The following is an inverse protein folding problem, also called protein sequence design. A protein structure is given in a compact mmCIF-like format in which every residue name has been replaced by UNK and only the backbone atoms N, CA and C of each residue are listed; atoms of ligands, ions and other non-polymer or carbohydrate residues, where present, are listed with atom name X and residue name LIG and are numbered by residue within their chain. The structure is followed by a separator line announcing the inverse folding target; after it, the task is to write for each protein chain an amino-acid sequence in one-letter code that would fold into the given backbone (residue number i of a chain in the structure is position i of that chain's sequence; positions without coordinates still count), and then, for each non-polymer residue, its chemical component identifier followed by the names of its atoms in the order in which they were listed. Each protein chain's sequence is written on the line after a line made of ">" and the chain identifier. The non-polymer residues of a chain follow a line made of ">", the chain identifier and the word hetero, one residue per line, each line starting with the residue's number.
data_IF_026752290675
#
_entry.id   IF_026752290675
#
_cell.length_a   1.000
_cell.length_b   1.000
_cell.length_c   1.000
_cell.angle_alpha   90.00
_cell.angle_beta   90.00
_cell.angle_gamma   90.00
#
_symmetry.space_group_name_H-M   'P 1'
#
loop_
_entity.id
_entity.type
_entity.pdbx_description
1 polymer ?
#
# COMPACT_ATOMS: atom_id res chain seq x y z
N UNK A 1 18.20 30.87 -10.93
CA UNK A 1 20.00 30.39 -10.99
C UNK A 1 20.33 29.97 -12.05
N UNK A 2 20.21 28.33 -12.54
CA UNK A 2 20.60 28.34 -13.69
C UNK A 2 20.83 28.33 -14.75
N UNK A 3 19.72 28.94 -15.38
CA UNK A 3 19.11 29.95 -16.56
C UNK A 3 20.21 31.14 -16.71
N UNK A 4 20.57 31.52 -15.80
CA UNK A 4 21.90 32.78 -15.66
C UNK A 4 23.07 32.44 -15.81
N UNK A 5 23.45 31.13 -15.11
CA UNK A 5 24.47 30.61 -15.25
C UNK A 5 24.95 30.06 -17.07
N UNK A 6 26.55 30.08 -17.29
CA UNK A 6 27.03 29.64 -18.65
C UNK A 6 27.29 28.21 -19.03
N UNK A 7 27.99 27.56 -19.52
CA UNK A 7 28.34 26.76 -19.89
C UNK A 7 30.02 27.48 -20.29
N UNK A 8 30.95 26.90 -19.69
CA UNK A 8 32.12 26.69 -19.95
C UNK A 8 33.21 28.46 -19.09
N UNK A 9 32.04 29.14 -18.81
CA UNK A 9 32.11 30.04 -17.48
C UNK A 9 31.98 29.71 -16.27
N UNK A 10 30.45 29.70 -15.95
CA UNK A 10 29.99 29.61 -14.65
C UNK A 10 30.32 27.99 -14.34
N UNK A 11 30.04 27.22 -14.90
CA UNK A 11 30.45 25.44 -14.55
C UNK A 11 30.83 24.97 -15.76
N UNK A 12 31.55 23.74 -15.40
CA UNK A 12 31.80 22.56 -16.35
C UNK A 12 30.92 21.89 -16.32
N UNK A 13 30.96 20.75 -17.52
CA UNK A 13 29.82 19.72 -17.71
C UNK A 13 30.59 18.58 -18.42
N UNK A 14 30.76 17.39 -17.43
CA UNK A 14 31.12 16.12 -17.98
C UNK A 14 29.55 15.07 -18.17
N UNK A 15 29.69 15.40 -19.88
CA UNK A 15 28.18 14.27 -19.96
C UNK A 15 28.63 13.30 -20.17
N UNK A 16 29.56 12.53 -19.73
CA UNK A 16 30.00 11.03 -20.05
C UNK A 16 29.53 10.60 -18.12
N UNK A 17 29.71 11.38 -17.28
CA UNK A 17 29.89 11.19 -16.20
C UNK A 17 28.71 11.56 -15.32
N UNK A 18 27.62 12.01 -16.59
CA UNK A 18 26.81 12.89 -16.19
C UNK A 18 26.85 13.68 -15.16
N UNK A 19 27.41 14.74 -14.78
CA UNK A 19 28.25 15.41 -13.78
C UNK A 19 28.57 16.88 -14.19
N UNK A 20 28.28 17.98 -13.20
CA UNK A 20 28.40 19.60 -13.43
C UNK A 20 28.71 19.57 -12.46
N UNK A 21 30.03 20.72 -12.36
CA UNK A 21 31.13 21.19 -11.38
C UNK A 21 30.72 22.54 -11.62
N UNK A 22 30.51 23.46 -10.34
CA UNK A 22 30.77 25.04 -10.85
C UNK A 22 32.16 25.63 -10.50
N UNK A 23 32.30 26.99 -11.01
CA UNK A 23 33.35 27.14 -11.14
C UNK A 23 33.39 28.35 -10.09
N UNK A 24 34.69 29.11 -9.39
CA UNK A 24 34.76 29.68 -8.50
C UNK A 24 33.96 31.19 -8.89
N UNK A 25 33.65 31.61 -9.93
CA UNK A 25 33.03 32.79 -10.33
C UNK A 25 31.16 32.23 -10.62
N UNK A 26 31.33 30.87 -11.18
CA UNK A 26 29.58 30.32 -10.87
C UNK A 26 29.03 30.50 -9.74
N UNK A 27 30.09 29.50 -8.41
CA UNK A 27 29.83 29.98 -7.51
C UNK A 27 29.31 31.22 -6.60
N UNK A 28 30.26 32.49 -7.09
CA UNK A 28 29.79 33.74 -6.66
C UNK A 28 28.70 34.40 -6.93
N UNK A 29 28.70 34.14 -8.50
CA UNK A 29 27.28 34.06 -9.33
C UNK A 29 26.19 33.47 -8.70
N UNK A 30 25.99 32.49 -8.18
CA UNK A 30 25.03 31.89 -7.67
C UNK A 30 24.42 32.25 -6.02
N UNK A 31 25.91 32.27 -5.17
CA UNK A 31 25.61 33.28 -4.15
C UNK A 31 24.76 34.44 -4.30
N UNK A 32 25.56 35.38 -5.06
CA UNK A 32 24.75 36.73 -5.32
C UNK A 32 23.08 36.56 -5.50
N UNK A 33 22.86 35.77 -6.74
CA UNK A 33 21.43 35.41 -6.85
C UNK A 33 20.08 35.13 -6.06
N UNK A 34 21.39 34.35 -5.15
CA UNK A 34 20.12 33.61 -3.91
C UNK A 34 20.22 34.58 -2.92
N UNK A 35 21.20 35.60 -2.54
CA UNK A 35 21.43 36.74 -1.77
C UNK A 35 21.74 35.82 -0.12
N UNK A 36 23.15 34.69 -0.85
CA UNK A 36 23.77 34.01 0.58
C UNK A 36 25.55 34.05 0.58
N UNK A 37 25.76 33.93 1.77
CA UNK A 37 27.17 33.91 2.04
C UNK A 37 28.02 33.21 1.34
N UNK A 38 26.89 31.76 1.83
CA UNK A 38 27.94 30.17 1.40
C UNK A 38 26.97 29.35 0.61
N UNK A 39 26.98 28.87 -0.23
CA UNK A 39 26.06 27.34 -0.61
C UNK A 39 25.99 26.34 0.05
N UNK A 40 27.10 26.27 0.86
CA UNK A 40 27.31 24.49 1.42
C UNK A 40 27.36 24.87 3.04
N UNK A 41 26.50 25.79 3.47
CA UNK A 41 25.95 25.71 4.74
C UNK A 41 24.57 24.56 4.58
N UNK A 42 25.42 24.02 6.39
CA UNK A 42 24.69 22.67 6.90
C UNK A 42 23.58 22.91 7.05
N UNK A 43 22.63 23.71 7.26
CA UNK A 43 21.48 23.82 7.84
C UNK A 43 20.92 24.37 6.68
N UNK A 44 21.55 24.98 4.94
CA UNK A 44 20.75 25.51 3.85
C UNK A 44 21.27 24.86 2.68
N UNK A 45 21.51 23.92 2.53
CA UNK A 45 22.89 23.60 1.49
C UNK A 45 22.41 23.85 -0.12
N UNK A 46 22.30 25.32 0.13
CA UNK A 46 21.80 25.19 -1.87
C UNK A 46 22.68 25.00 -2.60
N UNK A 47 24.07 24.86 -2.54
CA UNK A 47 24.82 24.02 -3.59
C UNK A 47 24.07 22.77 -4.70
N UNK A 48 23.56 21.82 -3.58
CA UNK A 48 22.70 20.84 -4.10
C UNK A 48 21.86 21.01 -4.99
N UNK A 49 20.68 21.96 -4.49
CA UNK A 49 20.09 22.49 -5.68
C UNK A 49 20.30 22.90 -6.76
N UNK A 50 21.19 24.08 -6.67
CA UNK A 50 22.30 24.64 -7.75
C UNK A 50 22.76 23.82 -8.70
N UNK A 51 23.23 22.82 -8.27
CA UNK A 51 24.06 21.79 -8.96
C UNK A 51 23.12 20.82 -9.82
N UNK A 52 21.51 20.71 -9.06
CA UNK A 52 21.19 19.65 -9.57
C UNK A 52 19.91 20.18 -10.80
N UNK A 53 19.85 21.80 -10.72
CA UNK A 53 19.30 22.75 -11.40
C UNK A 53 20.32 22.95 -12.79
N UNK A 54 21.49 22.92 -12.98
CA UNK A 54 22.39 22.71 -14.08
C UNK A 54 22.55 22.00 -14.52
N UNK A 55 22.50 20.55 -13.36
CA UNK A 55 22.19 19.35 -14.44
C UNK A 55 20.77 18.86 -15.07
N UNK A 56 20.40 19.53 -14.45
CA UNK A 56 18.61 19.36 -15.51
C UNK A 56 18.56 19.80 -16.51
N UNK A 57 19.43 21.64 -16.70
CA UNK A 57 19.03 22.20 -17.43
C UNK A 57 20.22 21.33 -18.63
N UNK A 58 22.10 20.77 -18.48
CA UNK A 58 22.04 20.81 -19.66
C UNK A 58 22.35 19.73 -19.47
N UNK A 59 22.23 18.29 -18.89
CA UNK A 59 22.05 16.53 -19.22
C UNK A 59 21.08 16.32 -19.39
N UNK A 60 20.07 16.86 -19.05
CA UNK A 60 18.51 16.25 -19.42
C UNK A 60 17.94 16.98 -20.38
N UNK A 61 17.49 16.73 -21.47
CA UNK A 61 16.48 16.69 -22.26
C UNK A 61 15.68 16.56 -22.87
N UNK A 62 14.27 17.24 -23.58
CA UNK A 62 12.87 16.99 -23.37
C UNK A 62 13.28 16.03 -24.82
N UNK A 63 12.39 14.70 -24.42
CA UNK A 63 12.12 13.73 -25.62
C UNK A 63 13.99 12.47 -25.50
N UNK A 64 14.78 12.98 -24.91
CA UNK A 64 15.49 11.99 -25.46
C UNK A 64 15.93 11.09 -23.74
N UNK A 65 16.09 11.94 -22.31
CA UNK A 65 15.98 11.27 -20.89
C UNK A 65 14.83 11.32 -20.35
N UNK A 66 13.37 11.89 -20.65
CA UNK A 66 12.13 11.98 -20.54
C UNK A 66 11.31 12.56 -21.70
N UNK A 67 10.23 12.53 -21.00
CA UNK A 67 8.97 12.76 -21.82
C UNK A 67 7.89 13.75 -20.50
N UNK A 68 7.26 14.30 -21.26
CA UNK A 68 6.34 14.89 -20.07
C UNK A 68 4.76 14.16 -20.86
N UNK A 69 4.08 13.59 -19.66
CA UNK A 69 2.93 13.03 -20.05
C UNK A 69 1.92 13.24 -18.89
N UNK A 70 1.25 13.22 -19.19
CA UNK A 70 -0.55 13.49 -18.17
C UNK A 70 0.01 15.22 -17.09
N UNK A 71 0.69 15.87 -17.66
CA UNK A 71 1.53 16.73 -16.17
C UNK A 71 2.61 16.49 -15.77
N UNK A 72 3.21 15.08 -16.05
CA UNK A 72 3.91 14.63 -15.30
C UNK A 72 5.74 14.32 -16.07
N UNK A 73 6.58 14.61 -15.24
CA UNK A 73 7.86 13.89 -15.90
C UNK A 73 8.07 12.36 -15.66
N UNK A 74 8.28 11.36 -17.22
CA UNK A 74 8.01 10.05 -17.24
C UNK A 74 9.45 9.85 -17.89
N UNK A 75 10.15 8.79 -16.82
CA UNK A 75 11.60 8.47 -17.62
C UNK A 75 11.54 8.11 -18.61
N UNK A 76 12.90 8.01 -19.60
CA UNK A 76 13.00 7.56 -21.05
C UNK A 76 14.18 6.72 -20.97
N UNK A 77 14.09 5.47 -21.07
CA UNK A 77 15.09 4.51 -21.36
C UNK A 77 15.77 5.20 -22.29
N UNK A 78 17.00 5.76 -22.69
CA UNK A 78 18.01 6.30 -24.02
C UNK A 78 18.12 4.89 -24.91
N UNK A 79 18.41 3.63 -24.57
CA UNK A 79 18.50 2.52 -25.31
C UNK A 79 17.64 2.40 -26.13
N UNK A 80 16.16 1.80 -25.53
CA UNK A 80 14.83 1.47 -26.11
C UNK A 80 14.27 2.33 -26.24
N UNK A 81 14.19 3.24 -25.72
CA UNK A 81 13.22 4.46 -26.01
C UNK A 81 11.79 4.21 -25.27
N UNK A 82 12.05 3.04 -24.39
CA UNK A 82 10.93 3.09 -23.93
C UNK A 82 10.57 3.72 -22.52
N UNK A 83 9.43 4.54 -21.90
CA UNK A 83 8.57 4.71 -21.04
C UNK A 83 8.82 3.98 -19.32
N UNK A 84 9.58 4.49 -18.34
CA UNK A 84 9.99 3.62 -17.13
C UNK A 84 8.52 4.14 -16.13
N UNK A 85 7.52 3.67 -16.44
CA UNK A 85 6.71 3.82 -15.56
C UNK A 85 7.28 3.45 -13.72
N UNK A 86 6.56 4.35 -13.21
CA UNK A 86 6.88 4.47 -11.66
C UNK A 86 8.24 5.15 -11.63
N UNK A 87 9.20 4.95 -12.31
CA UNK A 87 10.65 5.44 -12.27
C UNK A 87 10.53 6.67 -11.99
N UNK A 88 11.81 7.16 -10.42
CA UNK A 88 11.92 8.53 -10.66
C UNK A 88 13.40 8.71 -10.25
N UNK A 89 14.50 9.85 -10.37
CA UNK A 89 15.66 10.31 -10.20
C UNK A 89 15.44 10.48 -8.66
N UNK A 90 17.06 10.24 -8.26
CA UNK A 90 17.24 10.42 -6.82
C UNK A 90 17.75 11.93 -6.04
N UNK A 91 17.76 12.16 -5.03
CA UNK A 91 18.34 13.12 -4.96
C UNK A 91 18.01 14.73 -4.93
N UNK A 92 16.53 14.42 -5.42
CA UNK A 92 16.12 16.06 -5.62
C UNK A 92 16.39 16.36 -7.19
N UNK A 93 16.65 15.18 -8.20
CA UNK A 93 17.06 15.68 -9.43
C UNK A 93 15.72 15.24 -10.55
N UNK A 94 14.85 14.78 -9.96
CA UNK A 94 13.76 14.51 -10.47
C UNK A 94 12.67 15.79 -10.49
N UNK A 95 12.80 16.62 -9.10
CA UNK A 95 11.85 17.81 -8.85
C UNK A 95 13.02 18.89 -9.61
N UNK A 96 13.91 18.94 -9.81
CA UNK A 96 14.95 19.79 -10.56
C UNK A 96 14.61 19.93 -12.21
N UNK A 97 14.30 18.55 -12.97
CA UNK A 97 13.45 18.54 -13.89
C UNK A 97 12.01 18.92 -13.81
N UNK A 98 11.14 18.44 -13.19
CA UNK A 98 9.70 19.05 -12.76
C UNK A 98 10.16 20.73 -12.92
N UNK A 99 11.04 21.39 -12.00
CA UNK A 99 11.23 22.57 -12.05
C UNK A 99 11.25 23.43 -13.11
N UNK A 100 12.35 22.64 -13.49
CA UNK A 100 13.19 23.43 -15.11
C UNK A 100 11.66 23.01 -16.53
N UNK A 101 10.47 22.34 -16.62
CA UNK A 101 9.82 22.43 -17.32
C UNK A 101 8.32 23.16 -16.64
N UNK A 102 8.63 23.32 -15.75
CA UNK A 102 7.48 24.40 -15.23
C UNK A 102 6.59 23.65 -14.88
N UNK A 103 6.63 22.47 -14.45
CA UNK A 103 5.50 21.37 -13.72
C UNK A 103 5.35 21.64 -12.02
N UNK A 104 4.33 21.91 -11.57
CA UNK A 104 4.13 21.06 -10.31
C UNK A 104 4.79 20.21 -9.43
N UNK A 105 5.87 21.01 -8.52
CA UNK A 105 6.99 20.00 -7.95
C UNK A 105 5.93 18.54 -7.02
N UNK A 106 6.51 17.86 -7.40
CA UNK A 106 6.23 16.77 -6.72
C UNK A 106 7.02 16.67 -5.23
N UNK A 107 5.79 16.37 -4.65
CA UNK A 107 6.37 16.06 -2.79
C UNK A 107 7.24 14.74 -2.73
N UNK A 108 8.57 15.14 -2.64
CA UNK A 108 9.09 13.99 -1.78
C UNK A 108 8.90 13.15 -0.61
N UNK A 109 8.48 11.97 -0.99
CA UNK A 109 8.33 10.99 0.77
C UNK A 109 9.82 10.65 0.64
N UNK A 110 10.70 11.39 1.91
CA UNK A 110 11.43 10.32 2.25
C UNK A 110 11.95 9.07 2.85
N UNK A 111 11.89 7.96 2.69
CA UNK A 111 11.91 6.68 4.14
C UNK A 111 12.94 7.30 4.91
N UNK A 112 12.85 7.50 5.94
CA UNK A 112 13.53 8.14 7.15
C UNK A 112 14.21 6.78 7.75
N UNK A 113 13.40 5.63 7.57
CA UNK A 113 14.35 4.75 8.13
C UNK A 113 13.30 3.62 7.28
N UNK A 114 13.93 1.99 7.62
CA UNK A 114 13.29 1.08 7.30
C UNK A 114 13.47 -0.16 7.94
N UNK A 115 13.10 -1.24 8.49
CA UNK A 115 13.34 -2.41 8.75
C UNK A 115 11.92 -3.56 7.95
N UNK A 116 12.52 -4.75 8.18
CA UNK A 116 11.90 -5.73 7.65
C UNK A 116 11.02 -6.27 9.18
N UNK A 117 9.84 -6.80 9.23
CA UNK A 117 8.96 -7.72 10.16
C UNK A 117 10.34 -8.74 10.82
N UNK A 118 10.98 -9.34 9.99
CA UNK A 118 11.52 -10.43 10.10
C UNK A 118 12.80 -9.54 10.82
N UNK A 119 13.47 -8.74 10.24
CA UNK A 119 14.62 -8.25 11.12
C UNK A 119 14.06 -7.70 12.42
N UNK A 120 13.01 -7.06 12.66
CA UNK A 120 12.30 -6.12 13.66
C UNK A 120 11.95 -6.90 14.89
N UNK A 121 11.64 -8.58 14.86
CA UNK A 121 11.17 -9.41 15.72
C UNK A 121 12.25 -10.14 16.50
N UNK A 122 13.43 -9.89 15.25
CA UNK A 122 14.62 -10.68 15.80
C UNK A 122 14.95 -9.92 16.57
N UNK A 123 15.14 -8.70 16.79
CA UNK A 123 15.94 -7.93 18.35
C UNK A 123 14.96 -8.08 19.49
N UNK A 124 14.01 -8.93 19.38
CA UNK A 124 13.14 -9.08 21.15
C UNK A 124 13.78 -10.36 21.76
N UNK A 125 14.60 -10.37 22.79
CA UNK A 125 15.56 -11.32 23.65
C UNK A 125 14.23 -12.88 23.71
N UNK A 126 13.21 -12.11 23.82
CA UNK A 126 12.21 -13.25 23.82
C UNK A 126 10.91 -13.02 22.80
N UNK A 127 10.73 -14.09 22.34
CA UNK A 127 9.38 -14.02 21.20
C UNK A 127 8.52 -15.30 21.27
N UNK A 128 7.13 -15.02 21.55
CA UNK A 128 6.60 -15.88 21.78
C UNK A 128 5.36 -15.75 20.51
N UNK A 129 4.60 -16.56 20.16
CA UNK A 129 3.50 -15.69 18.95
C UNK A 129 2.08 -17.32 19.47
N UNK A 130 0.85 -16.53 19.03
CA UNK A 130 -0.17 -17.62 19.06
C UNK A 130 -1.38 -17.23 18.15
N UNK A 131 -1.44 -18.24 17.46
CA UNK A 131 -2.64 -18.55 16.16
C UNK A 131 -3.47 -19.56 16.20
N UNK A 132 -3.99 -20.02 15.22
CA UNK A 132 -5.10 -21.42 14.99
C UNK A 132 -4.81 -21.65 13.76
N UNK A 133 -3.26 -20.94 12.78
CA UNK A 133 -3.40 -21.77 12.14
C UNK A 133 -1.37 -21.58 11.32
N UNK A 134 -1.04 -21.90 12.82
CA UNK A 134 0.75 -22.15 12.46
C UNK A 134 0.80 -23.09 12.27
N UNK A 135 0.43 -24.41 12.48
CA UNK A 135 0.88 -25.52 11.87
C UNK A 135 1.91 -25.74 10.36
N UNK A 136 0.87 -25.48 9.48
CA UNK A 136 1.59 -25.57 8.07
C UNK A 136 2.75 -24.83 8.06
N UNK A 137 2.69 -23.87 8.55
CA UNK A 137 4.00 -22.36 8.17
C UNK A 137 4.85 -22.95 9.34
N UNK A 138 4.79 -24.12 10.23
CA UNK A 138 6.07 -24.35 11.08
C UNK A 138 7.30 -24.09 11.31
N UNK A 139 7.72 -24.40 9.81
CA UNK A 139 9.35 -24.42 9.75
C UNK A 139 9.43 -23.38 9.21
N UNK A 140 8.53 -22.62 8.49
CA UNK A 140 9.30 -21.24 8.01
C UNK A 140 9.38 -20.09 9.98
N UNK A 141 8.68 -20.34 10.77
CA UNK A 141 8.32 -20.01 11.77
C UNK A 141 9.66 -20.18 13.01
N UNK A 142 10.08 -21.31 12.20
CA UNK A 142 10.90 -22.26 12.99
C UNK A 142 12.79 -21.50 12.49
N UNK A 143 12.40 -21.34 11.14
CA UNK A 143 13.92 -21.09 10.25
C UNK A 143 14.39 -19.61 10.34
N UNK A 144 12.77 -18.63 10.26
CA UNK A 144 13.15 -17.27 10.38
C UNK A 144 13.14 -16.73 11.77
N UNK A 145 12.88 -17.32 12.88
CA UNK A 145 12.59 -16.54 14.06
C UNK A 145 13.06 -17.82 15.22
N UNK A 146 13.26 -18.92 15.05
CA UNK A 146 13.03 -19.89 15.70
C UNK A 146 12.16 -20.47 16.48
N UNK A 147 11.08 -20.04 16.13
CA UNK A 147 9.59 -20.54 16.75
C UNK A 147 9.76 -21.97 16.97
N UNK A 148 9.15 -22.84 17.50
CA UNK A 148 8.28 -23.97 17.64
C UNK A 148 7.11 -23.66 17.57
N UNK A 149 6.64 -24.72 16.58
CA UNK A 149 4.37 -24.58 16.72
C UNK A 149 4.57 -25.45 17.43
N UNK A 150 3.47 -25.76 18.13
CA UNK A 150 2.67 -26.86 19.24
C UNK A 150 1.34 -26.68 19.05
N UNK A 151 0.86 -27.83 18.69
CA UNK A 151 -0.93 -27.66 18.62
C UNK A 151 -1.05 -27.77 19.97
N UNK A 152 -1.83 -26.78 20.56
CA UNK A 152 -3.04 -27.23 21.70
C UNK A 152 -4.51 -27.81 21.51
N UNK A 153 -4.49 -28.78 21.66
CA UNK A 153 -5.71 -29.53 21.69
C UNK A 153 -6.89 -28.49 21.72
N UNK A 154 -8.41 -28.50 21.41
CA UNK A 154 -9.24 -27.40 21.71
C UNK A 154 -9.91 -28.34 22.96
N UNK A 155 -10.82 -26.71 23.36
CA UNK A 155 -11.60 -26.94 24.66
C UNK A 155 -12.64 -28.34 24.54
N UNK A 156 -13.13 -28.19 23.48
CA UNK A 156 -13.94 -29.16 23.12
C UNK A 156 -13.89 -29.97 21.74
N UNK A 157 -14.57 -30.97 21.47
CA UNK A 157 -14.51 -31.93 19.95
C UNK A 157 -14.76 -30.57 19.10
N UNK A 158 -14.27 -30.75 17.79
CA UNK A 158 -14.56 -29.83 16.57
C UNK A 158 -15.64 -30.41 15.76
N UNK A 159 -16.53 -29.54 15.52
CA UNK A 159 -18.12 -30.69 14.96
C UNK A 159 -18.09 -29.90 13.81
N UNK A 160 -17.78 -28.97 13.29
CA UNK A 160 -17.58 -28.13 11.97
C UNK A 160 -17.51 -28.82 10.80
N UNK A 161 -18.84 -28.93 10.23
CA UNK A 161 -18.60 -29.33 8.74
C UNK A 161 -17.88 -28.43 7.53
N UNK A 162 -16.86 -28.98 7.10
CA UNK A 162 -15.71 -28.35 5.81
C UNK A 162 -16.63 -28.99 4.78
N UNK A 163 -17.02 -28.39 3.50
CA UNK A 163 -17.78 -29.26 2.53
C UNK A 163 -16.79 -28.46 1.54
N UNK A 164 -16.74 -29.80 0.43
CA UNK A 164 -15.65 -29.54 -0.48
C UNK A 164 -15.85 -28.42 -0.95
N UNK A 165 -14.73 -27.54 -2.10
CA UNK A 165 -14.82 -26.73 -2.62
C UNK A 165 -15.52 -26.38 -4.16
N UNK A 166 -16.52 -25.71 -4.63
CA UNK A 166 -17.43 -25.72 -5.68
C UNK A 166 -16.29 -24.38 -6.72
N UNK A 167 -16.62 -25.33 -7.96
CA UNK A 167 -15.74 -23.98 -9.34
C UNK A 167 -16.56 -23.87 -10.10
N UNK A 168 -16.66 -23.00 -10.48
CA UNK A 168 -17.69 -22.49 -11.58
C UNK A 168 -16.73 -21.67 -12.31
N UNK A 169 -17.69 -21.81 -13.57
CA UNK A 169 -16.82 -21.34 -15.38
C UNK A 169 -16.23 -19.82 -15.10
N UNK A 170 -17.90 -19.12 -14.67
CA UNK A 170 -17.25 -17.12 -14.60
C UNK A 170 -17.63 -16.99 -13.14
N UNK A 171 -17.39 -15.52 -12.85
CA UNK A 171 -17.60 -14.99 -11.69
C UNK A 171 -18.61 -15.10 -11.56
N UNK A 172 -20.18 -14.38 -12.82
CA UNK A 172 -20.84 -14.21 -12.60
C UNK A 172 -21.75 -15.08 -11.80
N UNK A 173 -21.69 -16.78 -12.53
CA UNK A 173 -21.90 -17.41 -11.87
C UNK A 173 -21.80 -18.25 -10.54
N UNK A 174 -20.56 -17.98 -9.75
CA UNK A 174 -20.19 -18.17 -8.64
C UNK A 174 -20.55 -16.86 -7.71
N UNK A 175 -20.89 -15.69 -8.33
CA UNK A 175 -22.45 -14.88 -6.99
C UNK A 175 -23.39 -15.58 -7.38
N UNK A 176 -23.74 -15.76 -8.39
CA UNK A 176 -24.89 -15.92 -8.43
C UNK A 176 -25.65 -17.17 -7.77
N UNK A 177 -24.47 -18.36 -7.94
CA UNK A 177 -24.94 -20.08 -6.86
C UNK A 177 -24.77 -19.04 -5.16
N UNK A 178 -23.66 -18.33 -4.92
CA UNK A 178 -23.50 -18.16 -3.26
C UNK A 178 -25.23 -17.11 -3.11
N UNK A 179 -25.29 -16.37 -3.63
CA UNK A 179 -26.99 -15.66 -3.70
C UNK A 179 -27.61 -16.69 -3.46
N UNK A 180 -28.04 -17.98 -4.53
CA UNK A 180 -29.11 -18.92 -4.55
C UNK A 180 -29.01 -19.16 -3.23
N UNK A 181 -27.96 -20.27 -2.77
CA UNK A 181 -27.82 -20.69 -1.42
C UNK A 181 -28.27 -20.03 -0.23
N UNK A 182 -27.95 -18.63 -0.24
CA UNK A 182 -28.22 -17.70 0.76
C UNK A 182 -29.81 -17.71 0.80
N UNK A 183 -30.53 -17.68 0.13
CA UNK A 183 -31.61 -17.49 -0.35
C UNK A 183 -32.65 -18.81 0.42
N UNK A 184 -32.13 -19.76 -0.76
CA UNK A 184 -32.53 -21.17 0.10
C UNK A 184 -32.09 -21.48 1.35
N UNK A 185 -31.37 -20.90 2.39
CA UNK A 185 -31.00 -21.08 3.86
C UNK A 185 -32.06 -19.90 4.24
N UNK A 186 -32.32 -19.00 4.09
CA UNK A 186 -33.24 -18.22 4.73
C UNK A 186 -34.53 -18.86 4.74
N UNK A 187 -34.83 -19.13 3.31
CA UNK A 187 -36.18 -19.77 3.80
C UNK A 187 -36.63 -20.90 4.25
N UNK A 188 -35.20 -21.64 3.93
CA UNK A 188 -35.97 -22.92 4.99
C UNK A 188 -35.36 -22.43 6.81
N UNK A 189 -34.75 -22.09 7.28
CA UNK A 189 -34.07 -21.94 8.36
C UNK A 189 -33.47 -20.42 9.01
N UNK A 190 -32.88 -19.80 8.06
CA UNK A 190 -32.46 -18.72 8.41
C UNK A 190 -30.83 -19.01 9.09
N UNK A 191 -29.95 -20.06 9.11
CA UNK A 191 -28.58 -20.20 9.34
C UNK A 191 -28.35 -19.03 9.36
N UNK A 192 -27.71 -18.35 10.76
CA UNK A 192 -25.91 -17.01 10.22
C UNK A 192 -25.43 -17.35 9.26
N UNK A 193 -24.73 -16.44 8.21
CA UNK A 193 -24.11 -16.65 7.11
C UNK A 193 -23.28 -15.90 7.10
N UNK A 194 -21.80 -15.90 7.30
CA UNK A 194 -20.43 -15.32 7.04
C UNK A 194 -20.00 -15.34 5.51
N UNK A 195 -19.60 -14.37 5.15
CA UNK A 195 -19.25 -14.18 3.29
C UNK A 195 -17.93 -14.23 3.40
N UNK A 196 -17.27 -14.35 2.80
CA UNK A 196 -15.62 -13.90 3.18
C UNK A 196 -15.35 -13.52 1.64
N UNK A 197 -14.60 -12.20 1.54
CA UNK A 197 -14.07 -12.05 0.16
C UNK A 197 -13.19 -11.67 -0.12
N UNK A 198 -11.76 -11.61 -0.85
CA UNK A 198 -10.55 -11.08 -0.86
C UNK A 198 -10.27 -9.40 -1.35
N UNK A 199 -11.44 -8.99 -1.98
CA UNK A 199 -11.37 -7.25 -2.33
C UNK A 199 -12.79 -6.87 -2.33
N UNK A 200 -12.86 -5.60 -1.89
CA UNK A 200 -13.59 -4.82 -1.95
C UNK A 200 -15.20 -4.49 -2.65
N UNK A 201 -14.67 -4.78 -3.98
CA UNK A 201 -15.58 -4.50 -5.38
C UNK A 201 -16.27 -6.18 -5.25
N UNK A 202 -15.71 -6.97 -5.39
CA UNK A 202 -16.59 -8.21 -5.04
C UNK A 202 -17.22 -8.17 -3.66
N UNK A 203 -17.15 -7.93 -2.56
CA UNK A 203 -18.06 -7.73 -1.51
C UNK A 203 -19.65 -6.65 -1.79
N UNK A 204 -18.96 -5.66 -2.96
CA UNK A 204 -19.78 -4.81 -2.81
C UNK A 204 -20.81 -5.48 -4.12
N UNK A 205 -20.49 -6.13 -4.90
CA UNK A 205 -21.56 -6.88 -6.06
C UNK A 205 -21.91 -7.93 -5.44
N UNK A 206 -21.66 -8.72 -4.22
CA UNK A 206 -22.33 -9.92 -3.74
C UNK A 206 -23.71 -9.17 -2.43
N UNK A 207 -23.04 -8.09 -2.23
CA UNK A 207 -24.08 -7.39 -1.37
C UNK A 207 -25.32 -6.48 -2.27
N UNK A 208 -24.94 -6.21 -3.44
CA UNK A 208 -25.86 -5.50 -4.26
C UNK A 208 -26.86 -6.57 -5.07
N UNK A 209 -26.55 -7.36 -5.22
CA UNK A 209 -27.31 -9.03 -5.55
C UNK A 209 -28.27 -9.66 -4.28
N UNK A 210 -27.63 -9.06 -3.54
CA UNK A 210 -28.46 -10.04 -2.19
C UNK A 210 -29.79 -8.94 -1.91
N UNK A 211 -29.26 -7.50 -1.83
CA UNK A 211 -30.57 -6.61 -1.69
C UNK A 211 -31.97 -6.68 -2.98
N UNK A 212 -31.11 -6.96 -3.98
CA UNK A 212 -31.77 -7.14 -5.10
C UNK A 212 -32.71 -8.00 -4.68
N UNK A 213 -32.17 -9.10 -4.43
CA UNK A 213 -33.14 -10.53 -3.64
C UNK A 213 -34.05 -9.79 -2.61
N UNK A 214 -34.11 -9.09 -2.25
CA UNK A 214 -34.54 -8.84 -0.69
C UNK A 214 -33.97 -9.44 0.39
N UNK A 215 -32.66 -10.05 0.61
CA UNK A 215 -31.73 -9.93 1.47
C UNK A 215 -30.96 -8.66 1.54
N UNK A 216 -31.04 -8.10 3.46
CA UNK A 216 -30.18 -7.06 3.46
C UNK A 216 -29.09 -7.70 4.46
N UNK A 217 -27.91 -7.44 3.90
CA UNK A 217 -26.61 -8.36 4.76
C UNK A 217 -26.08 -7.21 5.22
N UNK A 218 -24.90 -7.14 6.13
CA UNK A 218 -24.38 -6.29 7.13
C UNK A 218 -22.85 -6.13 6.11
N UNK A 219 -22.35 -5.25 6.09
CA UNK A 219 -20.72 -5.29 4.84
C UNK A 219 -20.07 -4.64 5.99
N UNK A 220 -18.64 -5.34 5.76
CA UNK A 220 -17.42 -5.47 6.82
C UNK A 220 -16.72 -4.81 5.53
N UNK A 221 -15.95 -3.77 5.71
CA UNK A 221 -14.63 -3.26 4.60
C UNK A 221 -13.26 -3.31 5.27
N UNK A 222 -13.19 -3.78 6.81
CA UNK A 222 -11.72 -3.35 7.45
C UNK A 222 -11.24 -1.78 7.25
N UNK A 223 -11.92 -0.60 7.26
CA UNK A 223 -11.73 0.55 7.24
C UNK A 223 -11.11 1.06 8.79
N UNK A 224 -10.21 1.55 8.59
CA UNK A 224 -9.68 2.05 10.09
C UNK A 224 -11.01 2.58 10.96
N UNK A 225 -11.19 3.23 10.53
CA UNK A 225 -12.27 4.61 11.00
C UNK A 225 -13.32 3.35 11.32
N UNK A 226 -13.79 2.22 10.78
CA UNK A 226 -15.07 1.86 11.20
C UNK A 226 -14.49 0.25 11.89
N UNK A 227 -13.26 0.42 12.09
CA UNK A 227 -13.30 -0.95 13.14
C UNK A 227 -13.68 -1.29 14.06
N UNK A 228 -14.06 -0.24 14.92
CA UNK A 228 -14.68 -0.35 16.48
C UNK A 228 -16.25 -0.90 16.13
N UNK A 229 -16.80 -0.23 14.72
CA UNK A 229 -18.32 -0.46 14.13
C UNK A 229 -18.70 -1.86 13.94
N UNK A 230 -17.37 -1.85 12.96
CA UNK A 230 -17.54 -3.45 12.41
C UNK A 230 -17.15 -4.63 13.71
N UNK A 231 -16.46 -4.51 14.71
CA UNK A 231 -16.43 -5.00 15.62
C UNK A 231 -17.70 -5.48 16.37
N UNK A 232 -18.46 -4.22 16.45
CA UNK A 232 -19.98 -4.53 17.09
C UNK A 232 -20.40 -5.45 16.73
N UNK A 233 -20.56 -5.11 15.11
CA UNK A 233 -21.21 -5.79 14.14
C UNK A 233 -20.83 -7.08 13.86
N UNK A 234 -20.00 -7.57 13.83
CA UNK A 234 -19.43 -8.78 13.77
C UNK A 234 -20.12 -10.07 14.97
N UNK A 235 -19.67 -9.00 16.31
CA UNK A 235 -20.50 -9.73 17.15
C UNK A 235 -21.68 -10.51 17.20
N UNK A 236 -22.52 -9.52 16.56
CA UNK A 236 -24.37 -9.96 16.20
C UNK A 236 -24.28 -10.33 15.41
N UNK A 237 -23.41 -11.30 14.23
CA UNK A 237 -23.37 -12.27 13.11
C UNK A 237 -24.17 -13.53 13.19
N UNK A 238 -23.48 -14.09 14.69
CA UNK A 238 -24.24 -15.09 14.90
C UNK A 238 -25.69 -15.89 15.76
N UNK A 239 -26.92 -14.20 15.02
CA UNK A 239 -27.96 -14.25 15.32
C UNK A 239 -28.67 -14.97 14.12
N UNK A 240 -29.87 -15.65 14.57
CA UNK A 240 -31.00 -15.91 13.46
C UNK A 240 -31.11 -15.19 12.37
N UNK A 241 -30.48 -15.56 10.64
CA UNK A 241 -31.07 -14.45 9.74
C UNK A 241 -30.04 -13.53 8.99
N UNK A 242 -28.71 -13.72 10.40
CA UNK A 242 -28.08 -12.74 9.88
C UNK A 242 -27.00 -13.06 8.57
N UNK A 243 -27.01 -11.91 7.62
CA UNK A 243 -25.46 -12.58 6.48
C UNK A 243 -24.56 -11.16 6.37
N UNK A 244 -23.76 -11.45 6.93
CA UNK A 244 -22.67 -10.76 6.97
C UNK A 244 -21.80 -11.19 5.82
N UNK A 245 -21.44 -10.02 5.10
CA UNK A 245 -20.14 -9.42 4.53
C UNK A 245 -18.95 -9.40 4.27
N UNK A 246 -17.82 -10.25 4.67
CA UNK A 246 -16.59 -9.29 5.46
C UNK A 246 -15.49 -9.50 4.36
N UNK A 247 -14.74 -8.01 3.89
CA UNK A 247 -13.83 -8.19 2.94
C UNK A 247 -12.75 -8.37 3.61
N UNK A 248 -11.55 -9.22 3.18
CA UNK A 248 -10.23 -9.61 3.75
C UNK A 248 -9.87 -9.70 5.27
N UNK A 249 -10.70 -10.62 6.03
CA UNK A 249 -10.87 -10.91 7.18
C UNK A 249 -11.11 -9.20 7.93
N UNK A 250 -12.14 -9.18 7.64
CA UNK A 250 -12.60 -7.80 8.42
C UNK A 250 -13.55 -8.63 9.61
N UNK A 251 -13.34 -7.76 10.92
CA UNK A 251 -13.74 -8.34 12.17
C UNK A 251 -13.21 -9.44 12.91
N UNK A 252 -11.51 -9.96 12.24
CA UNK A 252 -10.72 -10.42 12.84
C UNK A 252 -10.57 -10.01 14.27
N UNK A 253 -10.47 -10.83 15.42
CA UNK A 253 -10.38 -11.18 16.82
C UNK A 253 -11.50 -10.97 17.79
N UNK A 254 -13.13 -10.74 16.67
CA UNK A 254 -13.90 -10.83 17.53
C UNK A 254 -14.56 -12.00 17.35
N UNK A 255 -15.06 -12.89 18.43
CA UNK A 255 -15.74 -13.92 18.58
C UNK A 255 -17.50 -13.70 18.02
N UNK A 256 -17.77 -14.80 16.72
CA UNK A 256 -19.31 -14.57 16.57
C UNK A 256 -19.66 -15.93 17.39
N UNK A 257 -19.88 -15.40 18.63
CA UNK A 257 -21.27 -16.22 19.44
C UNK A 257 -23.01 -16.26 18.78
N UNK A 258 -23.04 -17.54 18.60
CA UNK A 258 -24.28 -18.73 18.70
C UNK A 258 -25.67 -17.23 19.35
N UNK A 259 -26.67 -16.92 18.62
CA UNK A 259 -28.07 -15.74 19.45
C UNK A 259 -27.22 -14.62 19.44
N UNK A 260 -25.50 -14.12 18.85
CA UNK A 260 -25.26 -12.89 19.27
C UNK A 260 -24.51 -12.36 20.39
N UNK A 261 -23.71 -11.19 21.01
CA UNK A 261 -22.89 -11.27 22.08
C UNK A 261 -24.08 -10.41 22.80
N UNK A 262 -24.02 -10.98 23.93
CA UNK A 262 -25.37 -10.84 24.80
C UNK A 262 -24.47 -9.62 26.43
N UNK A 263 -23.05 -9.24 26.44
CA UNK A 263 -22.80 -8.53 26.86
C UNK A 263 -22.58 -7.36 26.58
N UNK A 264 -22.59 -7.08 24.73
CA UNK A 264 -22.79 -5.90 24.24
C UNK A 264 -24.19 -5.49 23.89
N UNK A 265 -25.05 -6.52 23.71
CA UNK A 265 -26.20 -5.81 23.95
C UNK A 265 -27.14 -5.22 25.03
N UNK A 266 -26.32 -5.23 25.97
CA UNK A 266 -26.98 -4.81 27.21
C UNK A 266 -25.95 -3.33 27.56
N UNK A 267 -25.40 -2.74 27.34
CA UNK A 267 -25.08 -1.72 26.91
C UNK A 267 -25.22 -0.42 26.14
#
# INVERSE_FOLDING_TARGET
>A
VATALQKDLHYTVDEKNMNAVLTDLGEKVAQDLLGVENLWEPEEAWILYVLNAVKAKELFQLGEEYIIRDGQVAIVDTFTGRVLEGRRWSDGMHQAIETKENIDVSVRSQVSAQITYQSLFRLFPRLCAMTGTALTESAEFEEIYGLRCTGIPTARPMVRRDYPDVVYKTEEAKVNAIVEEIILNNQRNGRPVLIGTANVKMSEAIVTRLREAGVEPQLLNARPESIARENETISQAGRLGMVTVSTNMAGRGTDIILGGNHSQMAA
#
